data_IF_486405958821
#
_entry.id   IF_486405958821
#
_cell.length_a   1.000
_cell.length_b   1.000
_cell.length_c   1.000
_cell.angle_alpha   90.00
_cell.angle_beta   90.00
_cell.angle_gamma   90.00
#
_symmetry.space_group_name_H-M   'P 1'
#
loop_
_entity.id
_entity.type
_entity.pdbx_description
1 polymer ?
#
# COMPACT_ATOMS: atom_id res chain seq x y z
N UNK A 1 2.62 26.20 5.53
CA UNK A 1 3.21 25.12 5.18
C UNK A 1 3.14 24.25 3.93
N UNK A 2 3.96 23.70 2.76
CA UNK A 2 3.80 22.93 2.07
C UNK A 2 3.74 21.72 2.31
N UNK A 3 2.63 21.06 2.10
CA UNK A 3 2.71 19.77 2.96
C UNK A 3 2.14 18.37 1.72
N UNK A 4 3.08 17.22 1.36
CA UNK A 4 3.27 16.50 0.99
C UNK A 4 2.71 15.23 1.13
N UNK A 5 1.74 14.14 0.87
CA UNK A 5 1.55 13.22 1.38
C UNK A 5 2.28 12.04 0.69
N UNK A 6 3.27 10.79 1.67
CA UNK A 6 3.13 9.65 1.25
C UNK A 6 2.46 8.75 1.11
N UNK A 7 1.62 7.91 0.39
CA UNK A 7 0.79 6.66 0.58
C UNK A 7 1.19 5.30 0.07
N UNK A 8 1.39 4.40 1.17
CA UNK A 8 1.21 3.24 0.62
C UNK A 8 0.17 2.85 0.43
N UNK A 9 -0.66 2.46 -0.64
CA UNK A 9 -1.73 2.06 -1.09
C UNK A 9 -2.22 1.04 -0.45
N UNK A 10 -1.78 -0.60 -0.34
CA UNK A 10 -1.94 -1.59 -0.05
C UNK A 10 -2.14 -1.49 1.43
N UNK A 11 -1.12 -0.96 2.51
CA UNK A 11 -1.09 -1.04 3.65
C UNK A 11 -2.82 0.04 4.06
N UNK A 12 -2.46 0.99 3.61
CA UNK A 12 -3.81 1.85 3.79
C UNK A 12 -5.28 1.44 3.71
N UNK A 13 -5.22 1.09 2.30
CA UNK A 13 -6.55 0.25 1.55
C UNK A 13 -7.04 -1.16 2.86
N UNK A 14 -5.84 -1.70 3.31
CA UNK A 14 -6.14 -3.25 3.99
C UNK A 14 -6.64 -2.66 5.35
N UNK A 15 -5.97 -1.03 5.67
CA UNK A 15 -6.46 -0.55 7.22
C UNK A 15 -7.80 -0.11 7.20
N UNK A 16 -8.14 0.39 6.50
CA UNK A 16 -9.37 1.48 6.15
C UNK A 16 -10.54 0.37 5.71
N UNK A 17 -10.34 -0.70 5.11
CA UNK A 17 -11.13 -1.97 5.04
C UNK A 17 -11.38 -2.88 6.30
N UNK A 18 -10.55 -2.44 7.34
CA UNK A 18 -10.83 -3.19 8.48
C UNK A 18 -11.51 -2.72 9.18
N UNK A 19 -11.30 -1.34 9.57
CA UNK A 19 -11.71 -0.03 9.94
C UNK A 19 -13.15 0.52 9.58
N UNK A 20 -13.16 -0.08 8.56
CA UNK A 20 -14.59 0.34 7.84
C UNK A 20 -15.42 2.16 7.70
N UNK A 21 -14.03 2.71 7.64
CA UNK A 21 -14.18 3.95 7.98
C UNK A 21 -15.06 4.95 6.80
N UNK A 22 -14.63 4.09 5.57
CA UNK A 22 -15.20 5.13 4.24
C UNK A 22 -14.78 4.04 3.17
N UNK A 23 -15.74 4.57 1.89
CA UNK A 23 -15.55 3.64 0.83
C UNK A 23 -14.51 4.46 -0.01
N UNK A 24 -13.32 3.27 0.00
CA UNK A 24 -11.60 3.77 -0.22
C UNK A 24 -11.32 3.98 -2.08
N UNK A 25 -11.80 5.47 -2.48
CA UNK A 25 -11.49 5.66 -3.49
C UNK A 25 -10.82 7.23 -3.88
N UNK A 26 -10.47 6.81 -4.77
CA UNK A 26 -9.86 8.79 -4.89
C UNK A 26 -10.18 10.09 -4.00
N UNK A 27 -11.71 10.48 -3.98
CA UNK A 27 -11.85 11.51 -3.50
C UNK A 27 -11.99 11.66 -1.81
N UNK A 28 -12.10 10.19 -1.37
CA UNK A 28 -12.29 9.71 -0.20
C UNK A 28 -10.69 10.23 0.51
N UNK A 29 -10.02 9.44 -0.32
CA UNK A 29 -8.35 8.94 0.49
C UNK A 29 -8.05 10.77 0.14
N UNK A 30 -8.43 11.59 -0.70
CA UNK A 30 -7.94 12.98 -0.81
C UNK A 30 -8.17 13.83 0.54
N UNK A 31 -9.74 13.84 0.78
CA UNK A 31 -10.48 14.33 1.66
C UNK A 31 -10.10 13.80 3.00
N UNK A 32 -9.51 12.54 3.40
CA UNK A 32 -8.89 12.21 4.42
C UNK A 32 -7.15 12.67 4.68
N UNK A 33 -6.42 12.89 3.47
CA UNK A 33 -5.52 13.85 3.74
C UNK A 33 -5.62 15.16 4.21
N UNK A 34 -7.11 15.88 3.52
CA UNK A 34 -7.17 17.28 3.98
C UNK A 34 -6.96 17.41 5.39
N UNK A 35 -7.95 16.51 5.94
CA UNK A 35 -8.06 16.58 7.53
C UNK A 35 -6.29 16.88 8.38
N UNK A 36 -5.58 16.28 7.73
CA UNK A 36 -4.14 16.25 8.30
C UNK A 36 -3.46 17.97 8.48
N UNK A 37 -4.16 18.38 7.41
CA UNK A 37 -3.57 20.02 6.80
C UNK A 37 -4.25 20.76 8.13
N UNK A 38 -3.24 21.65 8.59
CA UNK A 38 -3.56 22.34 10.04
C UNK A 38 -4.09 24.44 9.31
N UNK A 39 -4.36 25.01 9.77
CA UNK A 39 -4.09 26.40 9.95
C UNK A 39 -3.17 26.84 9.30
N UNK A 40 -2.53 27.86 8.08
CA UNK A 40 -1.46 27.88 7.25
C UNK A 40 -0.65 26.95 6.02
N UNK A 41 -1.45 25.66 6.51
CA UNK A 41 -1.06 24.70 5.86
C UNK A 41 -1.35 24.69 4.09
N UNK A 42 -0.69 23.92 3.12
CA UNK A 42 -1.13 24.10 1.86
C UNK A 42 -0.91 22.83 1.13
N UNK A 43 -1.96 22.18 0.30
CA UNK A 43 -1.47 21.18 0.01
C UNK A 43 -0.35 20.72 -1.29
N UNK A 44 0.68 20.09 -1.46
CA UNK A 44 1.55 20.73 -2.45
C UNK A 44 0.87 18.78 -3.33
N UNK A 45 1.11 17.71 -2.99
CA UNK A 45 0.85 16.75 -3.60
C UNK A 45 0.98 15.59 -2.90
N UNK A 46 -0.36 14.86 -3.36
CA UNK A 46 -0.68 13.58 -2.88
C UNK A 46 0.22 11.96 -3.59
N UNK A 47 1.61 11.39 -2.77
CA UNK A 47 1.49 10.62 -4.14
C UNK A 47 1.16 8.88 -3.19
N UNK A 48 0.67 8.57 -4.17
CA UNK A 48 -0.30 7.38 -3.64
C UNK A 48 0.66 6.26 -4.34
N UNK A 49 1.37 5.16 -4.03
CA UNK A 49 2.12 4.08 -4.14
C UNK A 49 1.85 2.45 -4.45
N UNK A 50 1.12 1.64 -4.96
CA UNK A 50 0.57 0.55 -5.35
C UNK A 50 1.04 0.19 -6.46
N UNK A 51 0.81 -1.27 -6.51
CA UNK A 51 0.62 -1.75 -7.93
C UNK A 51 -0.27 -2.05 -8.76
N UNK A 52 0.31 -2.00 -9.99
CA UNK A 52 -1.29 -3.11 -11.24
C UNK A 52 -1.54 -4.14 -10.56
N UNK A 53 -2.68 -4.36 -11.41
CA UNK A 53 -2.97 -5.48 -11.08
C UNK A 53 -2.32 -6.76 -11.64
N UNK A 54 -1.83 -8.24 -11.39
CA UNK A 54 -1.62 -9.06 -12.42
C UNK A 54 -1.74 -9.57 -13.51
N UNK A 55 -1.12 -9.17 -14.94
CA UNK A 55 -1.50 -9.29 -16.14
C UNK A 55 -0.75 -10.60 -16.45
N UNK A 56 -1.50 -11.75 -16.31
CA UNK A 56 -1.31 -13.03 -16.80
C UNK A 56 -2.26 -13.80 -16.93
N UNK A 57 -2.04 -14.92 -17.76
CA UNK A 57 -2.80 -16.04 -17.47
C UNK A 57 -2.19 -17.21 -16.80
N UNK A 58 -3.05 -18.35 -16.06
CA UNK A 58 -2.62 -19.87 -15.66
C UNK A 58 -3.49 -20.49 -15.51
N UNK A 59 -3.36 -21.56 -14.40
CA UNK A 59 -4.26 -22.35 -14.62
C UNK A 59 -4.28 -22.77 -12.50
N UNK A 60 -4.96 -23.35 -12.09
CA UNK A 60 -5.62 -23.52 -10.67
C UNK A 60 -4.56 -24.86 -10.63
N UNK A 61 -3.71 -25.12 -9.64
CA UNK A 61 -3.04 -26.26 -9.72
C UNK A 61 -3.87 -27.45 -9.36
N UNK A 62 -4.89 -27.49 -8.58
CA UNK A 62 -5.44 -28.48 -8.51
C UNK A 62 -6.69 -28.78 -9.05
N UNK A 63 -7.80 -27.59 -9.84
CA UNK A 63 -8.90 -28.05 -10.44
C UNK A 63 -8.37 -28.00 -12.17
N UNK A 64 -7.04 -27.54 -12.13
CA UNK A 64 -6.60 -27.09 -13.88
C UNK A 64 -7.36 -26.23 -14.43
N UNK A 65 -8.27 -25.65 -14.10
CA UNK A 65 -9.20 -24.62 -14.39
C UNK A 65 -8.15 -23.15 -15.46
N UNK A 66 -8.22 -22.81 -16.28
CA UNK A 66 -7.91 -21.53 -16.64
C UNK A 66 -8.28 -20.28 -15.91
N UNK A 67 -7.27 -19.19 -15.81
CA UNK A 67 -7.59 -17.93 -14.45
C UNK A 67 -6.48 -17.48 -15.88
N UNK A 68 -7.68 -16.19 -15.96
CA UNK A 68 -7.43 -15.03 -16.15
C UNK A 68 -7.06 -13.87 -15.38
N UNK A 69 -5.85 -13.34 -14.69
CA UNK A 69 -5.47 -12.54 -13.56
C UNK A 69 -6.24 -11.29 -13.79
N UNK A 70 -5.63 -10.85 -14.62
CA UNK A 70 -6.29 -9.43 -15.14
C UNK A 70 -7.98 -9.37 -15.07
N UNK A 71 -8.77 -10.56 -15.68
CA UNK A 71 -10.13 -10.60 -15.16
C UNK A 71 -10.93 -10.64 -14.36
N UNK A 72 -9.95 -10.64 -12.94
CA UNK A 72 -10.80 -11.12 -11.99
C UNK A 72 -11.13 -10.33 -11.47
N UNK A 73 -12.01 -10.42 -10.20
CA UNK A 73 -13.27 -9.20 -9.74
C UNK A 73 -11.98 -8.58 -8.64
N UNK A 74 -11.37 -9.12 -8.20
CA UNK A 74 -9.96 -8.23 -7.20
C UNK A 74 -8.82 -7.18 -8.83
N UNK A 75 -9.00 -8.15 -9.63
CA UNK A 75 -7.95 -7.10 -10.74
C UNK A 75 -8.80 -5.73 -11.52
N UNK A 76 -10.19 -6.26 -11.30
CA UNK A 76 -11.19 -4.93 -12.00
C UNK A 76 -11.51 -3.54 -10.43
N UNK A 77 -11.71 -4.52 -9.76
CA UNK A 77 -11.33 -3.45 -8.70
C UNK A 77 -10.51 -2.55 -8.08
N UNK A 78 -9.18 -2.90 -8.40
CA UNK A 78 -8.10 -2.96 -8.87
C UNK A 78 -7.86 -1.50 -9.30
N UNK A 79 -8.12 -2.21 -10.74
CA UNK A 79 -7.93 -0.94 -11.99
C UNK A 79 -8.87 0.32 -11.80
N UNK A 80 -10.76 -0.06 -11.38
CA UNK A 80 -11.51 0.97 -10.88
C UNK A 80 -10.87 1.87 -9.72
N UNK A 81 -10.39 1.37 -8.68
CA UNK A 81 -9.53 2.33 -7.55
C UNK A 81 -8.59 3.18 -8.41
N UNK A 82 -7.55 2.45 -9.18
CA UNK A 82 -6.73 3.27 -9.82
C UNK A 82 -6.82 4.43 -10.93
N UNK A 83 -7.84 3.99 -11.11
CA UNK A 83 -8.54 5.34 -12.54
C UNK A 83 -9.44 6.35 -11.90
N UNK A 84 -9.93 6.23 -10.50
CA UNK A 84 -10.32 7.11 -9.38
C UNK A 84 -9.25 7.60 -9.06
N UNK A 85 -8.09 7.57 -8.49
CA UNK A 85 -7.10 8.33 -7.90
C UNK A 85 -6.38 8.81 -8.91
N UNK A 86 -6.16 8.86 -10.45
CA UNK A 86 -5.91 9.59 -12.01
C UNK A 86 -6.59 10.32 -12.07
N UNK A 87 -8.05 10.20 -11.85
CA UNK A 87 -8.90 11.72 -12.26
C UNK A 87 -8.63 12.55 -10.61
N UNK A 88 -8.15 12.05 -9.70
CA UNK A 88 -8.97 12.96 -8.72
C UNK A 88 -7.65 14.13 -8.40
N UNK A 89 -7.79 14.89 -8.17
CA UNK A 89 -6.90 16.77 -8.44
C UNK A 89 -5.93 16.39 -7.40
N UNK A 90 -4.53 16.71 -7.23
CA UNK A 90 -3.49 16.73 -6.34
C UNK A 90 -2.42 15.29 -6.72
N UNK A 91 -3.17 14.27 -7.15
CA UNK A 91 -2.59 12.95 -6.93
C UNK A 91 -1.43 12.80 -7.50
N UNK A 92 -0.26 11.84 -7.95
CA UNK A 92 0.75 11.29 -8.51
C UNK A 92 0.41 10.10 -8.07
N UNK A 93 -0.18 8.98 -9.04
CA UNK A 93 0.19 7.90 -9.15
C UNK A 93 2.01 7.26 -9.13
N UNK A 94 1.96 6.26 -8.56
CA UNK A 94 3.18 5.94 -8.84
C UNK A 94 3.33 4.58 -8.74
N UNK A 95 2.92 3.73 -9.69
CA UNK A 95 3.29 1.70 -9.42
C UNK A 95 4.30 1.39 -9.67
N UNK A 96 4.31 0.33 -8.73
CA UNK A 96 5.32 -0.77 -8.64
C UNK A 96 4.73 -1.48 -9.79
N UNK A 97 5.65 -2.77 -9.44
CA UNK A 97 5.23 -4.05 -10.48
C UNK A 97 5.13 -5.45 -9.77
N UNK A 98 3.82 -6.05 -10.32
CA UNK A 98 3.47 -7.21 -9.58
C UNK A 98 4.11 -8.26 -10.49
N UNK A 99 4.22 -9.36 -10.01
CA UNK A 99 5.00 -10.36 -10.28
C UNK A 99 5.03 -11.65 -9.92
N UNK A 100 4.41 -12.35 -10.68
CA UNK A 100 4.14 -14.10 -10.13
C UNK A 100 4.96 -14.72 -10.34
N UNK A 101 4.97 -15.09 -9.18
CA UNK A 101 6.90 -15.55 -8.68
C UNK A 101 7.34 -17.19 -8.69
N UNK A 102 7.28 -17.42 -10.01
CA UNK A 102 8.25 -18.28 -10.75
C UNK A 102 7.01 -19.16 -10.58
N UNK A 103 5.50 -18.62 -10.99
CA UNK A 103 4.57 -19.26 -11.36
C UNK A 103 4.00 -20.47 -10.42
N UNK A 104 4.37 -20.08 -8.96
CA UNK A 104 4.35 -20.38 -8.11
C UNK A 104 3.08 -20.34 -7.26
N UNK A 105 2.58 -21.38 -6.39
CA UNK A 105 0.78 -21.09 -5.80
C UNK A 105 1.23 -21.57 -4.46
N UNK A 106 0.75 -20.89 -3.13
CA UNK A 106 0.44 -21.66 -1.90
C UNK A 106 -0.65 -21.39 -1.61
N UNK A 107 -0.67 -22.42 -0.54
CA UNK A 107 -1.41 -22.71 0.34
C UNK A 107 -1.97 -21.60 1.39
N UNK A 108 -3.15 -21.16 1.74
CA UNK A 108 -3.61 -20.56 2.52
C UNK A 108 -3.18 -21.08 4.39
N UNK A 109 -2.86 -19.93 4.74
CA UNK A 109 -2.16 -20.32 5.98
C UNK A 109 -2.99 -21.36 7.26
N UNK A 110 -4.44 -21.29 6.76
CA UNK A 110 -5.02 -22.11 7.81
C UNK A 110 -5.37 -23.33 7.30
N UNK A 111 -5.20 -23.90 5.82
CA UNK A 111 -5.62 -24.73 5.31
C UNK A 111 -3.75 -25.79 5.60
N UNK A 112 -2.56 -24.91 5.03
CA UNK A 112 -1.80 -25.24 5.78
C UNK A 112 -1.40 -26.03 7.17
N UNK A 113 -1.89 -25.43 8.14
CA UNK A 113 -1.76 -25.61 9.21
C UNK A 113 -2.71 -27.09 9.59
N UNK A 114 -3.86 -26.88 8.98
CA UNK A 114 -4.92 -28.09 9.37
C UNK A 114 -4.23 -29.43 8.33
N UNK A 115 -3.42 -29.07 7.21
CA UNK A 115 -2.93 -29.97 6.78
C UNK A 115 -1.71 -30.79 7.18
N UNK A 116 -0.79 -29.95 8.19
CA UNK A 116 0.25 -30.06 9.05
C UNK A 116 -0.33 -31.07 10.07
N UNK A 117 -1.63 -30.43 10.58
CA UNK A 117 -2.19 -31.28 11.75
C UNK A 117 -2.95 -32.63 11.38
N UNK A 118 -2.98 -32.64 10.42
CA UNK A 118 -3.71 -34.02 9.60
C UNK A 118 -5.23 -33.92 9.99
N UNK A 119 -5.80 -32.82 10.05
CA UNK A 119 -6.98 -32.45 10.46
C UNK A 119 -8.03 -32.99 9.13
N UNK A 120 -7.27 -32.47 8.34
CA UNK A 120 -7.47 -33.12 6.58
C UNK A 120 -6.71 -33.63 5.57
N UNK A 121 -6.64 -34.25 4.43
CA UNK A 121 -5.78 -34.82 3.57
C UNK A 121 -5.48 -33.60 2.04
N UNK A 122 -4.53 -34.42 1.19
CA UNK A 122 -4.25 -33.23 -0.18
C UNK A 122 -5.69 -33.19 -0.62
N UNK A 123 -6.17 -34.19 -0.59
CA UNK A 123 -7.55 -34.51 -1.74
C UNK A 123 -9.04 -33.81 -0.87
N UNK A 124 -8.77 -32.82 -0.67
CA UNK A 124 -10.05 -32.01 0.07
C UNK A 124 -9.63 -31.09 -0.10
N UNK A 125 -8.51 -30.54 -0.77
CA UNK A 125 -8.04 -28.93 -1.39
C UNK A 125 -9.13 -28.81 -2.25
N UNK A 126 -9.24 -27.66 -2.15
CA UNK A 126 -10.33 -26.85 -3.28
C UNK A 126 -9.87 -25.80 -3.84
N UNK A 127 -9.99 -25.30 -5.03
CA UNK A 127 -9.25 -24.07 -6.15
C UNK A 127 -8.97 -22.73 -4.81
N UNK A 128 -9.82 -22.34 -4.02
CA UNK A 128 -9.98 -21.35 -3.37
C UNK A 128 -8.69 -21.37 -1.90
N UNK A 129 -8.61 -22.73 -1.61
CA UNK A 129 -7.92 -23.01 -0.62
C UNK A 129 -6.11 -22.14 -1.05
N UNK A 130 -5.70 -22.12 -2.66
CA UNK A 130 -4.43 -21.78 -2.92
C UNK A 130 -4.93 -20.21 -3.52
N UNK A 131 -3.33 -19.46 -3.33
CA UNK A 131 -3.51 -18.30 -4.10
C UNK A 131 -1.93 -18.78 -4.24
N UNK A 132 -1.83 -17.26 -5.98
CA UNK A 132 -0.52 -17.48 -6.59
C UNK A 132 0.38 -16.76 -5.89
N UNK A 133 1.39 -17.33 -5.73
CA UNK A 133 2.50 -16.08 -4.99
C UNK A 133 2.82 -14.97 -5.43
N UNK A 134 2.14 -13.84 -5.23
CA UNK A 134 2.39 -12.58 -5.91
C UNK A 134 3.36 -11.81 -5.03
N UNK A 135 4.20 -11.18 -5.66
CA UNK A 135 5.08 -10.21 -5.59
C UNK A 135 4.80 -8.84 -5.63
N UNK A 136 5.17 -7.68 -4.95
CA UNK A 136 4.90 -6.53 -5.60
C UNK A 136 6.62 -6.02 -5.23
N UNK A 137 6.68 -5.64 -6.31
CA UNK A 137 8.61 -4.92 -6.55
C UNK A 137 8.17 -3.51 -6.65
N UNK A 138 9.39 -2.70 -6.26
CA UNK A 138 9.88 -1.54 -6.88
C UNK A 138 8.95 -0.49 -5.90
N UNK A 139 7.66 -0.21 -5.28
CA UNK A 139 7.06 0.42 -4.67
C UNK A 139 7.70 1.04 -3.58
N UNK A 140 8.25 0.58 -2.34
CA UNK A 140 9.34 0.89 -0.89
C UNK A 140 10.48 1.53 -1.63
N UNK A 141 11.17 1.35 -2.81
CA UNK A 141 12.15 2.18 -3.53
C UNK A 141 11.70 3.75 -4.12
N UNK A 142 10.34 3.39 -4.78
CA UNK A 142 10.26 4.54 -5.47
C UNK A 142 9.93 5.76 -4.57
N UNK A 143 9.10 5.34 -3.11
CA UNK A 143 8.83 6.24 -1.91
C UNK A 143 10.10 6.90 -1.58
N UNK A 144 11.15 5.65 -0.96
CA UNK A 144 12.30 6.35 -0.98
C UNK A 144 12.61 7.28 -1.72
N UNK A 145 12.98 6.85 -3.07
CA UNK A 145 13.43 7.74 -4.13
C UNK A 145 12.83 9.35 -3.78
N UNK A 146 11.70 9.06 -4.12
CA UNK A 146 10.79 10.20 -4.25
C UNK A 146 10.79 11.37 -3.25
N UNK A 147 10.77 10.68 -1.33
CA UNK A 147 11.39 11.15 -0.49
C UNK A 147 12.41 12.27 -0.87
N UNK A 148 13.82 11.57 -0.72
CA UNK A 148 14.57 11.54 -0.75
C UNK A 148 14.71 13.10 -2.23
N UNK A 149 14.45 13.11 -3.13
CA UNK A 149 14.37 13.57 -4.22
C UNK A 149 13.66 15.18 -3.58
N UNK A 150 12.49 14.99 -2.90
CA UNK A 150 11.38 16.17 -2.22
C UNK A 150 12.47 17.07 -1.62
N UNK A 151 12.96 16.36 -0.51
CA UNK A 151 13.56 16.77 0.83
C UNK A 151 14.61 17.66 0.29
N UNK A 152 15.84 16.84 -0.53
CA UNK A 152 16.80 17.71 -1.32
C UNK A 152 16.70 18.55 -2.13
N UNK A 153 15.20 18.90 -3.20
CA UNK A 153 15.06 19.90 -3.74
C UNK A 153 14.11 20.98 -3.23
N UNK A 154 14.16 20.59 -1.53
CA UNK A 154 12.88 21.54 -1.10
C UNK A 154 11.55 21.89 -1.37
N UNK A 155 10.92 20.36 -2.12
CA UNK A 155 9.40 20.70 -2.95
C UNK A 155 8.45 20.99 -1.71
N UNK A 156 8.34 20.67 -0.48
CA UNK A 156 7.57 20.61 0.63
C UNK A 156 8.28 20.57 1.75
N UNK A 157 7.64 21.44 2.76
CA UNK A 157 8.02 21.53 3.86
C UNK A 157 7.95 20.48 5.00
N UNK A 158 6.75 19.90 5.27
CA UNK A 158 6.56 18.92 5.33
C UNK A 158 5.57 17.23 4.87
N UNK A 159 6.45 16.54 5.46
CA UNK A 159 6.24 15.42 4.66
C UNK A 159 4.82 14.54 5.66
N UNK A 160 3.70 13.86 5.30
CA UNK A 160 2.83 12.76 6.34
C UNK A 160 2.91 11.40 5.43
N UNK A 161 3.74 10.53 5.90
CA UNK A 161 3.79 9.08 5.66
C UNK A 161 2.69 8.26 6.04
N UNK A 162 1.31 7.73 5.61
CA UNK A 162 0.60 6.93 5.69
C UNK A 162 1.51 5.25 5.27
N UNK A 163 1.78 4.89 6.16
CA UNK A 163 2.67 3.31 6.21
C UNK A 163 2.78 3.05 7.46
N UNK A 164 2.71 1.61 7.63
CA UNK A 164 3.09 0.84 8.65
C UNK A 164 5.13 0.07 8.43
N UNK A 165 5.39 0.40 7.72
CA UNK A 165 6.58 -0.39 6.77
C UNK A 165 8.18 0.63 7.71
N UNK A 166 8.70 -0.62 8.18
CA UNK A 166 10.02 0.07 8.71
C UNK A 166 11.39 0.77 7.71
N UNK A 167 10.71 -0.25 7.22
CA UNK A 167 11.81 -0.42 5.71
C UNK A 167 12.28 1.42 4.75
N UNK A 168 10.89 2.18 5.27
CA UNK A 168 11.12 3.54 4.69
C UNK A 168 12.33 4.33 5.80
N UNK A 169 12.41 4.09 6.93
CA UNK A 169 13.01 4.84 7.77
C UNK A 169 14.24 5.06 7.55
N UNK A 170 15.04 5.08 6.30
CA UNK A 170 16.38 5.43 5.52
C UNK A 170 15.97 7.06 5.11
N UNK A 171 14.80 6.79 4.31
CA UNK A 171 14.12 7.44 3.58
C UNK A 171 13.57 8.97 4.83
N UNK A 172 13.44 8.34 5.27
CA UNK A 172 12.88 9.19 6.97
C UNK A 172 13.80 10.03 7.75
N UNK A 173 14.83 9.40 8.04
CA UNK A 173 15.70 10.23 8.26
C UNK A 173 16.31 11.25 7.97
N UNK A 174 16.83 10.90 6.25
CA UNK A 174 17.18 11.71 5.17
C UNK A 174 16.23 13.08 4.89
N UNK A 175 15.38 12.88 5.21
CA UNK A 175 14.09 14.11 5.21
C UNK A 175 14.12 14.92 5.62
N UNK A 176 13.85 14.25 7.91
CA UNK A 176 14.78 15.05 8.59
C UNK A 176 16.04 15.80 8.49
N UNK A 177 16.94 15.18 8.21
CA UNK A 177 18.25 16.03 8.14
C UNK A 177 18.35 17.10 7.28
N UNK A 178 17.41 16.83 5.80
CA UNK A 178 17.24 18.12 4.94
C UNK A 178 16.36 19.20 5.79
N UNK A 179 15.58 19.13 6.24
CA UNK A 179 14.91 19.79 7.80
C UNK A 179 13.37 19.85 7.37
N UNK A 180 13.22 18.65 6.48
CA UNK A 180 11.47 18.88 6.62
C UNK A 180 11.04 18.00 7.86
N UNK A 181 9.47 18.63 8.27
CA UNK A 181 8.90 18.33 9.58
C UNK A 181 8.23 16.61 8.68
N UNK A 182 8.19 15.65 9.53
CA UNK A 182 7.70 14.42 8.84
C UNK A 182 6.72 14.15 9.74
N UNK A 183 5.70 13.34 9.88
CA UNK A 183 4.38 12.87 9.93
C UNK A 183 4.38 11.71 9.89
N UNK A 184 3.84 10.80 10.58
CA UNK A 184 3.59 9.35 10.53
C UNK A 184 1.57 9.22 10.63
N UNK A 185 1.13 8.64 9.73
CA UNK A 185 -0.20 8.23 10.37
C UNK A 185 -0.25 6.72 9.88
N UNK A 186 -0.20 6.06 10.84
CA UNK A 186 -0.61 4.46 10.55
C UNK A 186 -1.61 3.77 10.98
N UNK A 187 -2.95 4.54 10.62
CA UNK A 187 -3.80 4.41 10.65
C UNK A 187 -4.84 3.63 11.68
N UNK A 188 -4.61 3.91 12.69
CA UNK A 188 -4.54 3.22 13.68
C UNK A 188 -4.14 1.64 13.84
N UNK A 189 -2.95 1.67 12.69
CA UNK A 189 -1.77 0.46 13.48
C UNK A 189 -0.75 0.31 14.67
N UNK A 190 -0.66 -0.61 14.96
CA UNK A 190 0.39 -0.84 15.87
C UNK A 190 1.58 -0.50 15.22
N UNK A 191 2.74 0.86 15.88
CA UNK A 191 3.81 1.39 15.27
C UNK A 191 5.04 0.29 15.84
N UNK A 192 5.87 -0.29 14.92
CA UNK A 192 6.93 -0.35 15.34
C UNK A 192 8.28 0.67 15.85
N UNK A 193 8.46 0.56 16.92
CA UNK A 193 9.43 1.45 17.88
C UNK A 193 10.33 1.87 17.01
N UNK A 194 11.46 0.98 16.07
CA UNK A 194 12.09 1.77 14.96
C UNK A 194 11.48 3.00 14.20
N UNK A 195 10.29 2.99 13.60
CA UNK A 195 9.50 4.18 12.95
C UNK A 195 8.99 5.28 13.59
N UNK A 196 8.72 5.01 14.96
CA UNK A 196 8.28 5.77 15.64
C UNK A 196 9.23 6.82 16.17
N UNK A 197 10.30 6.54 16.36
CA UNK A 197 11.83 7.48 16.79
C UNK A 197 12.10 8.31 15.54
N UNK A 198 11.63 8.01 14.22
CA UNK A 198 12.11 8.68 12.91
C UNK A 198 11.56 9.67 12.66
N UNK A 199 10.34 10.17 13.37
CA UNK A 199 9.02 10.99 12.70
C UNK A 199 8.59 12.05 14.00
N UNK A 200 8.38 12.93 13.68
CA UNK A 200 8.29 14.55 14.55
C UNK A 200 6.70 14.75 14.98
N UNK A 201 6.10 13.97 14.69
CA UNK A 201 4.44 13.56 15.54
C UNK A 201 3.92 12.35 14.52
N UNK A 202 3.24 11.58 14.87
CA UNK A 202 2.55 10.73 15.11
C UNK A 202 0.74 11.40 14.85
N UNK A 203 -0.33 11.00 13.96
CA UNK A 203 -1.58 11.44 13.93
C UNK A 203 -2.33 10.38 12.98
N UNK A 204 -3.61 9.92 13.76
CA UNK A 204 -4.78 9.05 12.56
C UNK A 204 -5.91 10.40 12.72
N UNK A 205 -6.43 10.20 11.26
CA UNK A 205 -7.25 11.01 10.92
C UNK A 205 -9.06 10.15 10.65
N UNK A 206 -8.91 9.17 11.15
CA UNK A 206 -10.06 7.88 10.64
C UNK A 206 -11.62 8.71 11.56
#
# INVERSE_FOLDING_TARGET
MKVVFMIDGWFMRKRIYKLKTFFYDGPNIRRYCLKHLRGGDTLYRIFYYDTAPLDKKGHNPISRNAINFAKTIVAEEQYKLLESIKRTPNFALRLGTTAWKNNRWILNANKFKELLEKKINVDDLVDSDVVPWIEQKAVDMKMGLDIASIATKRLADKLIIISGDADIVPALKLARQEGMIVGLDPVRNPIAPELSEHVDFIATRT
#
